data_IF_798053125804
#
_entry.id   IF_798053125804
#
_cell.length_a   1.000
_cell.length_b   1.000
_cell.length_c   1.000
_cell.angle_alpha   90.00
_cell.angle_beta   90.00
_cell.angle_gamma   90.00
#
_symmetry.space_group_name_H-M   'P 1'
#
loop_
_entity.id
_entity.type
_entity.pdbx_description
1 polymer ?
#
# COMPACT_ATOMS: atom_id res chain seq x y z
N UNK A 1 -7.58 -20.37 23.70
CA UNK A 1 -7.46 -18.64 23.56
C UNK A 1 -9.33 -18.26 22.87
N UNK A 2 -10.08 -17.76 22.78
CA UNK A 2 -11.37 -17.90 22.66
C UNK A 2 -11.50 -17.15 21.59
N UNK A 3 -11.21 -17.72 20.20
CA UNK A 3 -11.23 -16.85 18.80
C UNK A 3 -12.27 -15.98 18.34
N UNK A 4 -13.62 -16.05 19.00
CA UNK A 4 -14.64 -15.60 18.66
C UNK A 4 -15.26 -14.21 18.93
N UNK A 5 -13.87 -13.10 19.62
CA UNK A 5 -13.79 -12.17 19.38
C UNK A 5 -12.66 -11.28 19.00
N UNK A 6 -11.99 -11.74 17.67
CA UNK A 6 -11.79 -10.77 17.03
C UNK A 6 -12.14 -9.61 16.21
N UNK A 7 -13.38 -8.62 17.12
CA UNK A 7 -13.20 -7.44 16.13
C UNK A 7 -12.86 -6.30 16.68
N UNK A 8 -12.02 -5.39 15.98
CA UNK A 8 -11.08 -4.77 16.62
C UNK A 8 -12.02 -3.44 17.40
N UNK A 9 -12.74 -2.96 16.68
CA UNK A 9 -14.17 -1.76 16.58
C UNK A 9 -15.15 -2.34 18.04
N UNK A 10 -14.88 -3.46 18.53
CA UNK A 10 -15.57 -3.61 19.76
C UNK A 10 -14.97 -3.36 20.88
N UNK A 11 -16.12 -2.29 21.84
CA UNK A 11 -15.17 -1.59 23.36
C UNK A 11 -14.51 -3.04 24.13
N UNK A 12 -14.98 -4.29 23.93
CA UNK A 12 -14.75 -5.25 24.86
C UNK A 12 -13.48 -6.21 24.21
N UNK A 13 -12.92 -5.55 23.05
CA UNK A 13 -11.89 -6.17 22.34
C UNK A 13 -10.43 -5.37 23.04
N UNK A 14 -9.47 -6.98 23.37
CA UNK A 14 -8.10 -6.35 23.52
C UNK A 14 -7.42 -5.39 21.94
N UNK A 15 -8.01 -5.10 20.94
CA UNK A 15 -7.36 -5.17 20.18
C UNK A 15 -8.15 -3.45 19.58
N UNK A 16 -9.24 -3.09 20.65
CA UNK A 16 -10.27 -1.74 20.47
C UNK A 16 -9.10 -0.37 20.37
N UNK A 17 -7.87 -0.57 21.33
CA UNK A 17 -7.14 0.44 21.85
C UNK A 17 -6.65 0.85 20.34
N UNK A 18 -5.91 -0.27 19.23
CA UNK A 18 -5.75 -0.27 18.02
C UNK A 18 -6.21 -0.18 16.80
N UNK A 19 -7.96 0.13 17.29
CA UNK A 19 -8.88 0.20 16.09
C UNK A 19 -8.29 1.43 14.81
N UNK A 20 -7.90 2.51 14.81
CA UNK A 20 -7.41 3.43 14.02
C UNK A 20 -6.55 3.18 13.37
N UNK A 21 -5.14 1.84 14.40
CA UNK A 21 -4.10 2.05 13.44
C UNK A 21 -4.10 0.70 12.61
N UNK A 22 -5.17 -0.46 13.21
CA UNK A 22 -5.57 -1.08 12.15
C UNK A 22 -5.94 -0.40 10.59
N UNK A 23 -6.49 -0.17 10.54
CA UNK A 23 -7.69 0.69 9.79
C UNK A 23 -6.75 1.71 8.66
N UNK A 24 -5.77 2.23 9.43
CA UNK A 24 -4.54 2.86 8.56
C UNK A 24 -4.02 2.03 7.96
N UNK A 25 -3.43 0.70 8.49
CA UNK A 25 -2.51 -0.34 8.36
C UNK A 25 -2.95 -1.14 7.17
N UNK A 26 -4.54 -1.43 7.15
CA UNK A 26 -5.50 -1.95 5.99
C UNK A 26 -5.39 -1.31 4.79
N UNK A 27 -5.78 0.36 5.02
CA UNK A 27 -5.70 1.33 3.64
C UNK A 27 -4.01 1.49 2.78
N UNK A 28 -3.29 1.42 4.15
CA UNK A 28 -1.80 1.82 3.03
C UNK A 28 -1.60 0.52 2.60
N UNK A 29 -1.82 -0.54 2.88
CA UNK A 29 -1.87 -2.30 2.36
C UNK A 29 -2.51 -2.02 1.38
N UNK A 30 -3.70 -1.74 0.75
CA UNK A 30 -4.30 -1.49 -0.09
C UNK A 30 -4.24 -0.56 -1.13
N UNK A 31 -3.82 0.56 -0.84
CA UNK A 31 -3.28 1.12 -1.57
C UNK A 31 -1.48 0.66 -2.25
N UNK A 32 -0.74 0.17 -1.19
CA UNK A 32 0.67 -0.46 -2.17
C UNK A 32 0.48 -1.63 -2.86
N UNK A 33 -0.63 -2.68 -2.74
CA UNK A 33 -1.13 -3.29 -3.68
C UNK A 33 -1.84 -3.26 -4.86
N UNK A 34 -2.77 -1.73 -4.33
CA UNK A 34 -3.44 -1.53 -5.97
C UNK A 34 -2.19 -0.95 -6.69
N UNK A 35 -1.49 -0.03 -5.94
CA UNK A 35 -0.79 0.61 -6.98
C UNK A 35 0.84 -0.64 -7.59
N UNK A 36 1.13 -1.53 -7.09
CA UNK A 36 1.75 -2.24 -7.74
C UNK A 36 0.95 -3.31 -8.72
N UNK A 37 -0.37 -3.48 -8.65
CA UNK A 37 -0.73 -3.95 -9.69
C UNK A 37 -1.61 -3.17 -10.82
N UNK A 38 -1.92 -2.05 -10.58
CA UNK A 38 -1.92 -1.25 -12.00
C UNK A 38 -0.97 -0.66 -12.38
N UNK A 39 0.44 -0.43 -11.73
CA UNK A 39 1.87 0.08 -11.89
C UNK A 39 1.68 1.77 -12.08
N UNK A 40 0.75 2.24 -11.23
CA UNK A 40 0.43 3.13 -10.63
C UNK A 40 1.71 4.01 -10.05
N UNK A 41 2.23 5.08 -10.24
CA UNK A 41 3.04 5.56 -8.99
C UNK A 41 2.58 6.60 -7.73
N UNK A 42 2.64 6.22 -6.50
CA UNK A 42 2.45 7.00 -5.27
C UNK A 42 2.91 8.03 -4.96
N UNK A 43 4.47 7.65 -5.55
CA UNK A 43 5.35 8.68 -5.16
C UNK A 43 6.47 9.53 -6.21
N UNK A 44 5.83 10.31 -7.31
CA UNK A 44 6.86 11.22 -8.22
C UNK A 44 6.63 12.06 -7.66
N UNK A 45 8.16 12.37 -7.71
CA UNK A 45 8.68 13.71 -6.69
C UNK A 45 8.94 14.62 -8.20
N UNK A 46 9.02 15.76 -7.75
CA UNK A 46 9.53 17.05 -8.44
C UNK A 46 10.69 17.25 -8.70
N UNK A 47 11.33 16.01 -9.42
CA UNK A 47 12.67 15.92 -9.65
C UNK A 47 13.44 14.26 -10.17
N UNK A 48 12.22 13.45 -9.70
CA UNK A 48 12.39 11.79 -10.06
C UNK A 48 12.82 11.14 -11.32
N UNK A 49 14.11 11.23 -12.13
CA UNK A 49 14.00 10.87 -13.35
C UNK A 49 14.00 9.35 -13.28
N UNK A 50 12.67 9.34 -14.13
CA UNK A 50 12.01 7.66 -14.42
C UNK A 50 13.56 6.72 -15.06
N UNK A 51 14.06 6.00 -14.70
CA UNK A 51 15.44 5.43 -15.50
C UNK A 51 14.54 4.33 -16.23
N UNK A 52 14.27 4.64 -17.64
CA UNK A 52 13.78 3.86 -18.49
C UNK A 52 15.42 2.55 -19.14
N UNK A 53 15.02 1.75 -18.82
CA UNK A 53 15.81 0.69 -19.11
C UNK A 53 15.80 0.55 -21.02
N UNK A 54 15.76 1.34 -22.06
CA UNK A 54 15.89 0.86 -22.99
C UNK A 54 16.73 0.07 -23.08
N UNK A 55 16.65 -1.19 -23.34
CA UNK A 55 17.49 -2.35 -23.94
C UNK A 55 17.75 -2.24 -25.47
N UNK A 56 18.58 -1.84 -25.95
CA UNK A 56 18.97 -1.91 -27.50
C UNK A 56 17.75 -2.01 -28.50
N UNK A 57 16.90 -1.54 -28.83
CA UNK A 57 16.79 -0.92 -29.92
C UNK A 57 15.78 0.86 -30.29
N UNK A 58 16.93 1.40 -30.84
CA UNK A 58 15.99 2.70 -31.65
C UNK A 58 17.25 3.34 -32.01
N UNK A 59 17.91 2.59 -33.41
CA UNK A 59 18.19 3.95 -34.72
C UNK A 59 17.33 5.12 -34.57
N UNK A 60 18.23 6.07 -34.46
CA UNK A 60 17.34 7.38 -35.15
C UNK A 60 18.26 7.66 -36.06
N UNK A 61 17.36 7.87 -37.59
CA UNK A 61 17.79 8.71 -38.70
C UNK A 61 17.69 9.95 -38.67
#
# INVERSE_FOLDING_TARGET
>A
MNLNNFNPFKEDSSMFPFRWFLLILALLSGVLLYSDSSGYRLFSGSGQQQWNASGQQHFHK
#
